data_IF_357459883710
#
_entry.id   IF_357459883710
#
_cell.length_a   1.000
_cell.length_b   1.000
_cell.length_c   1.000
_cell.angle_alpha   90.00
_cell.angle_beta   90.00
_cell.angle_gamma   90.00
#
_symmetry.space_group_name_H-M   'P 1'
#
loop_
_entity.id
_entity.type
_entity.pdbx_description
1 polymer ?
#
# COMPACT_ATOMS: atom_id res chain seq x y z
N UNK A 1 -17.29 -1.50 -1.72
CA UNK A 1 -17.06 -0.06 -1.89
C UNK A 1 -15.88 0.07 -2.37
N UNK A 2 -15.19 1.31 -3.44
CA UNK A 2 -14.10 1.12 -3.41
C UNK A 2 -13.38 2.98 -3.17
N UNK A 3 -11.66 2.61 -2.59
CA UNK A 3 -10.87 3.86 -2.20
C UNK A 3 -9.91 3.62 -3.13
N UNK A 4 -9.56 4.99 -3.47
CA UNK A 4 -8.21 4.80 -4.14
C UNK A 4 -7.13 5.86 -3.50
N UNK A 5 -6.16 5.58 -3.35
CA UNK A 5 -5.15 6.11 -2.31
C UNK A 5 -3.66 6.35 -3.57
N UNK A 6 -3.71 6.81 -4.46
CA UNK A 6 -1.89 7.12 -4.65
C UNK A 6 -1.37 7.57 -3.66
N UNK A 7 0.01 7.53 -3.90
CA UNK A 7 0.95 7.57 -3.07
C UNK A 7 2.11 8.10 -4.35
N UNK A 8 2.55 9.44 -4.51
CA UNK A 8 3.54 9.85 -5.11
C UNK A 8 4.23 10.92 -4.65
N UNK A 9 5.17 11.22 -4.90
CA UNK A 9 5.48 12.60 -4.21
C UNK A 9 6.40 12.22 -2.80
N UNK A 10 6.02 13.09 -1.87
CA UNK A 10 6.47 13.21 -0.41
C UNK A 10 5.15 12.35 0.24
N UNK A 11 4.13 12.27 -0.22
CA UNK A 11 2.68 11.65 0.50
C UNK A 11 1.67 11.10 0.03
N UNK A 12 0.99 10.20 0.73
CA UNK A 12 -0.30 9.29 0.06
C UNK A 12 -1.68 10.52 0.20
N UNK A 13 -2.57 10.16 -0.60
CA UNK A 13 -3.53 11.06 -0.68
C UNK A 13 -4.87 10.09 -1.20
N UNK A 14 -6.24 10.36 -0.16
CA UNK A 14 -7.41 9.52 -0.38
C UNK A 14 -7.58 10.42 -1.28
N UNK A 15 -7.64 9.71 -3.40
CA UNK A 15 -7.84 10.22 -4.30
C UNK A 15 -9.70 10.82 -4.16
N UNK A 16 -9.62 9.01 -3.88
CA UNK A 16 -11.33 8.86 -4.14
C UNK A 16 -12.00 8.25 -2.18
N UNK A 17 -12.42 8.84 -1.32
CA UNK A 17 -13.11 8.24 -0.41
C UNK A 17 -13.66 6.78 -0.72
N UNK A 18 -14.35 5.98 0.00
CA UNK A 18 -14.79 4.57 -0.11
C UNK A 18 -16.17 4.80 -0.83
N UNK A 19 -16.45 4.85 -2.11
CA UNK A 19 -17.45 4.59 -2.59
C UNK A 19 -18.04 3.69 -3.41
N UNK A 20 -19.55 3.51 -3.81
CA UNK A 20 -20.19 2.89 -4.98
C UNK A 20 -19.98 2.84 -6.08
N UNK A 21 -19.86 4.02 -6.49
CA UNK A 21 -19.93 4.62 -7.92
C UNK A 21 -18.38 4.46 -8.64
N UNK A 22 -18.45 3.29 -9.28
CA UNK A 22 -17.72 2.62 -10.16
C UNK A 22 -17.39 3.54 -11.48
N UNK A 23 -17.96 4.63 -12.29
CA UNK A 23 -18.23 5.63 -12.69
C UNK A 23 -17.09 6.55 -12.21
N UNK A 24 -17.20 7.26 -10.99
CA UNK A 24 -15.91 8.02 -10.35
C UNK A 24 -15.02 7.41 -10.04
N UNK A 25 -14.84 6.51 -9.88
CA UNK A 25 -13.45 5.82 -9.67
C UNK A 25 -12.90 5.67 -11.09
N UNK A 26 -13.51 5.48 -12.25
CA UNK A 26 -12.62 5.04 -13.52
C UNK A 26 -12.12 6.54 -13.56
N UNK A 27 -13.06 7.73 -13.60
CA UNK A 27 -12.39 9.13 -13.81
C UNK A 27 -11.39 9.65 -13.15
N UNK A 28 -11.57 9.10 -11.62
CA UNK A 28 -10.74 9.56 -10.91
C UNK A 28 -9.10 8.61 -11.32
N UNK A 29 -8.62 7.31 -11.35
CA UNK A 29 -8.27 6.37 -12.13
C UNK A 29 -7.45 6.85 -13.05
N UNK A 30 -8.28 7.74 -14.40
CA UNK A 30 -7.71 8.11 -15.31
C UNK A 30 -6.61 9.28 -15.21
N UNK A 31 -6.86 10.06 -14.09
CA UNK A 31 -6.39 11.40 -13.99
C UNK A 31 -5.53 11.38 -12.76
N UNK A 32 -5.34 9.98 -12.32
CA UNK A 32 -4.01 9.60 -11.03
C UNK A 32 -2.83 10.33 -11.59
N UNK A 33 -2.13 10.95 -10.61
CA UNK A 33 -1.07 11.27 -10.75
C UNK A 33 0.27 10.58 -10.87
N UNK A 34 0.94 10.29 -11.42
CA UNK A 34 2.14 9.05 -11.16
C UNK A 34 3.29 9.87 -11.75
N UNK A 35 4.84 9.04 -11.22
CA UNK A 35 5.77 9.89 -10.52
C UNK A 35 6.42 10.61 -9.58
N UNK A 36 7.73 11.23 -9.10
CA UNK A 36 7.81 11.28 -8.02
C UNK A 36 8.66 9.86 -6.73
N UNK A 37 8.47 10.47 -5.34
CA UNK A 37 8.58 9.67 -4.29
C UNK A 37 7.60 8.49 -4.51
N UNK A 38 8.02 7.29 -3.54
CA UNK A 38 6.88 6.41 -3.33
C UNK A 38 6.94 6.32 -1.70
N UNK A 39 6.20 7.09 -0.94
CA UNK A 39 5.91 7.63 0.50
C UNK A 39 5.11 5.92 1.03
N UNK A 40 5.14 4.67 0.58
CA UNK A 40 4.64 3.70 0.96
C UNK A 40 3.74 3.47 2.30
N UNK A 41 5.11 3.86 3.46
CA UNK A 41 4.43 3.38 5.00
C UNK A 41 3.27 4.56 5.14
N UNK A 42 3.46 5.95 4.38
CA UNK A 42 2.19 6.61 4.55
C UNK A 42 1.09 6.12 3.91
N UNK A 43 1.16 5.44 2.41
CA UNK A 43 -0.04 5.23 1.69
C UNK A 43 -0.77 4.02 2.80
N UNK A 44 -0.02 2.66 3.53
CA UNK A 44 -0.65 1.93 4.11
C UNK A 44 -0.75 2.70 5.39
N UNK A 45 -0.67 3.80 5.95
CA UNK A 45 -1.56 4.46 7.39
C UNK A 45 -2.62 4.93 6.86
N UNK A 46 -2.96 6.04 5.42
CA UNK A 46 -3.85 6.47 4.88
C UNK A 46 -4.98 5.13 4.60
N UNK A 47 -4.75 4.05 4.45
CA UNK A 47 -5.24 2.95 3.91
C UNK A 47 -6.15 2.31 5.30
N UNK A 48 -4.70 2.41 5.93
CA UNK A 48 -5.54 2.04 7.70
C UNK A 48 -6.75 2.98 8.12
N UNK A 49 -6.39 4.42 8.13
CA UNK A 49 -7.34 5.37 8.51
C UNK A 49 -8.73 4.91 7.89
N UNK A 50 -8.50 5.33 6.69
CA UNK A 50 -10.02 5.04 5.69
C UNK A 50 -10.41 3.88 5.85
N UNK A 51 -9.67 2.76 6.14
CA UNK A 51 -10.65 1.62 6.33
C UNK A 51 -11.81 1.53 7.98
N UNK A 52 -10.53 1.95 8.72
CA UNK A 52 -11.30 2.02 10.14
C UNK A 52 -12.22 2.88 10.31
N UNK A 53 -11.98 4.50 9.78
CA UNK A 53 -13.20 5.27 9.86
C UNK A 53 -14.65 4.96 8.88
N UNK A 54 -14.25 3.85 7.95
CA UNK A 54 -15.40 3.27 6.72
C UNK A 54 -15.88 2.11 7.70
N UNK A 55 -15.29 0.93 8.57
CA UNK A 55 -15.89 0.14 9.67
C UNK A 55 -16.84 0.70 11.06
N UNK A 56 -16.32 2.09 11.35
CA UNK A 56 -17.13 3.13 12.50
C UNK A 56 -17.96 3.34 11.73
N UNK A 57 -18.67 4.03 10.58
CA UNK A 57 -19.77 4.08 9.99
C UNK A 57 -20.75 2.87 9.88
N UNK A 58 -19.99 1.80 9.86
CA UNK A 58 -21.01 0.55 9.94
C UNK A 58 -21.45 0.07 8.30
N UNK A 59 -21.04 1.04 7.43
CA UNK A 59 -21.01 0.96 6.18
C UNK A 59 -20.03 0.12 5.36
N UNK A 60 -19.09 -0.47 5.72
CA UNK A 60 -17.93 -1.80 5.74
C UNK A 60 -17.86 -2.71 6.95
N UNK A 61 -17.78 -3.75 6.82
CA UNK A 61 -17.80 -4.78 7.19
C UNK A 61 -16.25 -5.09 7.03
N UNK A 62 -15.69 -5.54 6.28
CA UNK A 62 -14.56 -5.83 6.14
C UNK A 62 -14.04 -5.20 4.91
N UNK A 63 -12.43 -4.64 5.61
CA UNK A 63 -11.40 -3.73 4.51
C UNK A 63 -10.70 -4.86 3.38
N UNK A 64 -10.20 -4.73 2.77
CA UNK A 64 -9.40 -5.37 1.75
C UNK A 64 -8.58 -4.48 1.03
N UNK A 65 -7.21 -4.46 1.90
CA UNK A 65 -6.10 -3.18 0.95
C UNK A 65 -5.32 -3.97 -0.22
N UNK A 66 -5.91 -3.54 -1.43
CA UNK A 66 -5.23 -4.45 -2.39
C UNK A 66 -3.61 -2.85 -2.89
N UNK A 67 -2.24 -3.91 -2.38
CA UNK A 67 -1.36 -2.58 -2.52
C UNK A 67 -0.76 -3.48 -3.74
N UNK A 68 -0.45 -2.50 -5.07
CA UNK A 68 0.14 -2.84 -6.17
C UNK A 68 1.34 -2.05 -6.28
N UNK A 69 2.29 -2.60 -5.79
CA UNK A 69 3.72 -1.46 -5.77
C UNK A 69 4.46 -2.85 -5.97
N UNK A 70 5.98 -2.54 -6.35
CA UNK A 70 6.96 -3.22 -6.32
C UNK A 70 7.61 -3.60 -4.38
N UNK A 71 6.80 -2.93 -3.75
CA UNK A 71 7.63 -2.80 -2.63
C UNK A 71 8.51 -1.17 -2.24
N UNK A 72 8.92 -0.89 -3.26
CA UNK A 72 10.36 -0.05 -3.14
C UNK A 72 9.68 1.48 -2.39
N UNK A 73 10.38 1.61 -1.52
CA UNK A 73 9.69 3.15 -0.49
C UNK A 73 11.08 3.73 -0.74
N UNK A 74 10.91 4.99 -0.79
CA UNK A 74 12.12 6.00 -0.88
C UNK A 74 11.51 7.20 0.11
N UNK A 75 10.72 7.35 0.53
CA UNK A 75 10.12 8.43 1.22
C UNK A 75 9.77 8.01 2.73
N UNK A 76 10.66 8.48 3.67
CA UNK A 76 10.49 8.02 5.25
C UNK A 76 8.84 8.92 5.58
N UNK A 77 7.90 8.39 6.52
CA UNK A 77 6.49 8.59 7.00
C UNK A 77 7.31 9.92 7.46
N UNK A 78 8.19 10.27 7.96
CA UNK A 78 8.45 11.67 8.85
C UNK A 78 8.13 12.82 7.88
N UNK A 79 9.06 12.65 6.69
CA UNK A 79 8.98 13.09 5.91
C UNK A 79 7.25 13.85 5.22
N UNK A 80 6.58 12.06 5.19
CA UNK A 80 5.43 12.46 4.49
C UNK A 80 4.56 13.48 5.62
N UNK A 81 4.70 13.11 6.99
CA UNK A 81 4.18 13.90 7.61
C UNK A 81 4.65 15.29 8.32
N UNK A 82 5.45 16.33 7.47
CA UNK A 82 5.94 17.31 7.43
C UNK A 82 7.15 17.68 8.69
N UNK A 83 7.82 16.33 8.85
CA UNK A 83 9.07 16.94 9.69
C UNK A 83 10.23 15.88 8.42
N UNK A 84 11.25 16.83 9.08
CA UNK A 84 12.72 16.33 8.68
C UNK A 84 13.26 15.03 9.29
N UNK A 85 13.50 14.33 8.79
CA UNK A 85 14.21 13.26 8.69
C UNK A 85 15.38 13.17 9.35
N UNK A 86 15.57 12.76 10.12
CA UNK A 86 17.30 12.53 11.38
C UNK A 86 17.93 11.88 11.17
N UNK A 87 18.81 12.07 10.65
CA UNK A 87 20.27 10.81 10.11
C UNK A 87 20.64 10.41 11.35
N UNK A 88 20.29 10.69 12.66
CA UNK A 88 20.56 9.93 13.81
C UNK A 88 19.87 8.50 14.11
N UNK A 89 18.52 9.05 13.42
CA UNK A 89 17.65 8.21 13.88
C UNK A 89 18.01 6.69 12.86
N UNK A 90 18.49 6.54 12.46
CA UNK A 90 19.22 5.52 10.82
C UNK A 90 20.97 5.25 11.10
N UNK A 91 21.49 4.24 12.00
CA UNK A 91 22.59 3.89 11.69
C UNK A 91 23.58 3.89 10.09
N UNK A 92 22.71 3.33 9.45
CA UNK A 92 23.19 3.46 7.90
C UNK A 92 22.96 4.56 7.08
N UNK A 93 22.59 5.37 7.30
CA UNK A 93 22.29 7.14 6.86
C UNK A 93 23.66 7.40 6.46
N UNK A 94 23.16 7.96 4.67
CA UNK A 94 24.45 8.41 3.67
C UNK A 94 23.94 9.50 3.45
N UNK A 95 24.83 10.89 3.89
CA UNK A 95 24.29 11.70 3.20
C UNK A 95 23.02 12.79 3.47
N UNK A 96 22.84 12.25 4.58
CA UNK A 96 21.39 12.69 5.58
C UNK A 96 20.65 11.93 5.00
N UNK A 97 20.62 11.08 4.65
CA UNK A 97 19.23 9.94 3.53
C UNK A 97 19.04 9.04 4.45
N UNK A 98 17.77 8.55 3.99
CA UNK A 98 17.31 7.14 5.33
C UNK A 98 18.10 6.37 4.05
N UNK A 99 18.40 5.38 4.84
CA UNK A 99 18.77 3.91 4.28
C UNK A 99 17.92 3.20 3.77
N UNK A 100 17.64 2.18 2.42
CA UNK A 100 16.90 0.99 2.08
C UNK A 100 16.38 0.59 3.05
N UNK A 101 17.02 -0.07 4.37
CA UNK A 101 16.92 -0.97 5.56
C UNK A 101 15.65 -0.26 6.45
N UNK A 102 15.84 1.32 6.65
CA UNK A 102 15.36 2.09 7.06
C UNK A 102 13.74 2.24 6.88
N UNK A 103 13.52 2.50 5.70
CA UNK A 103 12.61 2.51 4.93
C UNK A 103 11.88 1.47 4.62
N UNK A 104 12.54 -0.11 4.55
CA UNK A 104 12.00 -1.03 4.67
C UNK A 104 11.43 -1.73 6.20
N UNK A 105 12.24 -1.47 6.67
CA UNK A 105 11.99 -1.65 8.64
C UNK A 105 10.70 -0.87 8.86
N UNK A 106 10.52 0.55 8.35
CA UNK A 106 8.85 1.29 8.23
C UNK A 106 7.70 0.74 7.79
N UNK A 107 8.17 0.52 6.61
CA UNK A 107 6.82 -0.35 6.10
C UNK A 107 6.22 -1.52 6.41
N UNK A 108 7.36 -2.65 6.92
CA UNK A 108 7.21 -3.48 7.51
C UNK A 108 6.14 -3.47 9.05
N UNK A 109 6.94 -2.22 9.70
CA UNK A 109 5.96 -2.14 10.85
C UNK A 109 4.49 -1.37 10.16
N UNK A 110 4.29 -0.94 9.46
CA UNK A 110 3.53 -0.17 9.09
C UNK A 110 1.92 -1.44 8.50
N UNK A 111 3.06 -2.43 7.61
CA UNK A 111 2.18 -3.73 7.42
C UNK A 111 1.57 -4.54 8.33
N UNK A 112 2.46 -4.53 9.58
CA UNK A 112 2.34 -5.54 10.99
C UNK A 112 0.97 -4.84 11.66
N UNK A 113 0.87 -3.39 11.95
CA UNK A 113 0.01 -2.84 12.20
C UNK A 113 -1.57 -2.85 11.91
N UNK A 114 -1.23 -3.02 10.26
CA UNK A 114 -2.55 -3.45 9.19
C UNK A 114 -2.98 -4.60 9.93
N UNK A 115 -1.95 -5.96 9.57
CA UNK A 115 -2.43 -6.93 9.53
C UNK A 115 -3.19 -7.55 10.81
N UNK A 116 -2.83 -6.53 12.27
CA UNK A 116 -3.93 -6.99 13.46
C UNK A 116 -5.14 -6.19 13.31
N UNK A 117 -5.02 -5.62 12.55
CA UNK A 117 -6.74 -4.99 12.56
C UNK A 117 -7.95 -5.86 12.50
N UNK A 118 -8.87 -5.75 13.08
CA UNK A 118 -10.06 -6.50 12.94
C UNK A 118 -10.78 -6.43 11.30
N UNK A 119 -10.97 -7.52 11.06
CA UNK A 119 -11.57 -7.43 9.30
C UNK A 119 -11.14 -6.26 8.62
N UNK A 120 -9.30 -6.43 8.69
CA UNK A 120 -8.54 -5.99 7.41
C UNK A 120 -8.00 -7.42 7.14
N UNK A 121 -7.27 -7.10 5.54
CA UNK A 121 -6.69 -7.95 4.38
C UNK A 121 -5.89 -7.35 3.67
N UNK A 122 -4.57 -7.46 3.53
CA UNK A 122 -3.88 -7.26 2.60
C UNK A 122 -3.33 -7.77 1.39
N UNK A 123 -3.91 -7.49 0.22
CA UNK A 123 -3.09 -8.27 -0.90
C UNK A 123 -1.96 -7.07 -1.34
N UNK A 124 -0.92 -7.57 -1.66
CA UNK A 124 0.59 -7.40 -2.49
C UNK A 124 0.01 -7.92 -3.85
N UNK A 125 0.20 -7.16 -5.12
CA UNK A 125 0.58 -7.13 -6.18
C UNK A 125 2.01 -6.44 -6.38
N UNK A 126 2.53 -7.65 -6.67
CA UNK A 126 4.06 -7.27 -7.13
C UNK A 126 4.06 -7.27 -8.64
N UNK A 127 4.51 -5.59 -9.26
CA UNK A 127 4.75 -5.44 -10.49
C UNK A 127 6.47 -6.01 -11.23
N UNK A 128 7.37 -6.15 -10.06
CA UNK A 128 8.44 -6.75 -10.76
C UNK A 128 8.60 -8.02 -11.36
N UNK A 129 9.48 -8.05 -12.37
CA UNK A 129 10.09 -9.36 -12.99
C UNK A 129 10.42 -10.11 -11.92
N UNK A 130 10.16 -11.84 -11.98
CA UNK A 130 10.08 -12.94 -11.41
C UNK A 130 12.00 -12.83 -11.25
N UNK A 131 12.58 -12.18 -12.18
CA UNK A 131 13.97 -12.17 -12.07
C UNK A 131 15.03 -11.31 -11.84
N UNK A 132 13.90 -10.17 -11.43
CA UNK A 132 14.44 -8.50 -10.45
C UNK A 132 13.89 -8.69 -9.32
N UNK A 133 13.34 -9.65 -9.00
CA UNK A 133 12.48 -8.83 -7.44
C UNK A 133 13.63 -9.28 -6.45
N UNK A 134 12.75 -7.75 -6.27
CA UNK A 134 13.51 -7.76 -4.76
C UNK A 134 13.32 -8.15 -3.61
N UNK A 135 11.93 -9.23 -3.43
CA UNK A 135 10.86 -9.87 -2.62
C UNK A 135 10.41 -8.99 -1.15
N UNK A 136 10.61 -7.60 -2.25
CA UNK A 136 9.94 -6.68 -0.43
C UNK A 136 8.23 -6.75 -0.51
N UNK A 137 7.74 -6.37 -1.74
CA UNK A 137 6.60 -6.48 -1.63
C UNK A 137 5.99 -8.20 -1.08
N UNK A 138 6.91 -9.37 -1.02
CA UNK A 138 6.39 -10.26 -0.32
C UNK A 138 6.54 -10.31 0.95
N UNK A 139 7.39 -9.75 1.49
CA UNK A 139 7.83 -9.40 3.20
C UNK A 139 6.58 -8.08 3.69
N UNK A 140 6.75 -7.95 2.73
CA UNK A 140 5.16 -6.62 3.43
C UNK A 140 3.83 -7.52 3.28
N UNK A 141 3.71 -8.63 2.93
CA UNK A 141 2.19 -9.26 2.44
C UNK A 141 2.81 -10.19 3.66
N UNK A 142 3.92 -11.06 3.91
CA UNK A 142 4.05 -11.66 4.94
C UNK A 142 3.55 -10.91 6.13
N UNK A 143 4.66 -9.73 6.34
CA UNK A 143 4.16 -8.84 7.56
C UNK A 143 2.97 -8.59 8.10
N UNK A 144 2.18 -8.54 7.06
CA UNK A 144 0.88 -8.28 7.47
C UNK A 144 -0.18 -9.66 7.44
N UNK A 145 0.59 -10.47 7.28
CA UNK A 145 -0.41 -11.92 7.24
C UNK A 145 -1.63 -12.10 6.20
N UNK A 146 -0.90 -10.96 5.41
CA UNK A 146 -1.90 -11.09 3.70
C UNK A 146 -1.83 -12.10 2.71
N UNK A 147 -2.13 -11.72 1.62
CA UNK A 147 -1.75 -12.26 0.11
C UNK A 147 -0.61 -11.95 -0.46
N UNK A 148 0.00 -12.59 -1.32
CA UNK A 148 1.42 -12.19 -2.03
C UNK A 148 0.93 -13.03 -3.15
N UNK A 149 0.96 -11.85 -4.67
CA UNK A 149 1.15 -12.65 -5.64
C UNK A 149 1.83 -11.45 -6.73
N UNK A 150 2.46 -12.26 -7.42
CA UNK A 150 3.74 -11.22 -8.62
C UNK A 150 2.76 -11.60 -9.69
N UNK A 151 2.88 -10.62 -10.28
CA UNK A 151 1.97 -10.59 -12.07
C UNK A 151 3.65 -10.03 -12.91
N UNK A 152 3.89 -10.98 -14.26
CA UNK A 152 5.16 -10.30 -14.80
C UNK A 152 4.57 -9.47 -15.89
N UNK A 153 3.52 -8.86 -15.94
CA UNK A 153 3.12 -8.17 -16.51
C UNK A 153 1.81 -7.33 -15.80
N UNK A 154 2.10 -5.57 -15.88
CA UNK A 154 0.85 -5.24 -14.71
C UNK A 154 0.14 -4.54 -16.20
N UNK A 155 -1.10 -5.87 -16.75
CA UNK A 155 -2.24 -5.84 -17.71
C UNK A 155 -3.42 -5.57 -16.67
N UNK A 156 -4.16 -4.84 -16.57
CA UNK A 156 -5.49 -4.55 -16.35
C UNK A 156 -6.46 -6.19 -15.93
N UNK A 157 -6.10 -6.90 -16.85
CA UNK A 157 -6.55 -8.22 -17.15
C UNK A 157 -6.15 -8.99 -16.07
N UNK A 158 -4.97 -8.94 -15.62
CA UNK A 158 -3.85 -9.80 -14.88
C UNK A 158 -4.19 -9.22 -13.51
N UNK A 159 -4.17 -8.18 -12.84
CA UNK A 159 -4.38 -7.40 -11.43
C UNK A 159 -5.84 -7.76 -11.36
N UNK A 160 -7.11 -7.75 -12.23
CA UNK A 160 -8.26 -8.46 -11.97
C UNK A 160 -8.79 -8.94 -11.56
N UNK A 161 -7.90 -10.41 -12.40
CA UNK A 161 -8.27 -11.88 -11.84
C UNK A 161 -7.39 -12.25 -10.84
N UNK A 162 -6.63 -11.94 -10.47
CA UNK A 162 -5.53 -12.03 -9.40
C UNK A 162 -6.42 -11.75 -7.95
N UNK A 163 -6.58 -10.13 -8.14
CA UNK A 163 -7.53 -9.75 -7.41
C UNK A 163 -9.02 -10.08 -6.76
N UNK A 164 -9.72 -10.70 -8.09
CA UNK A 164 -10.69 -11.86 -7.74
C UNK A 164 -10.61 -13.10 -6.91
N UNK A 165 -9.63 -13.63 -7.66
CA UNK A 165 -9.16 -14.60 -6.86
C UNK A 165 -8.35 -14.68 -5.55
N UNK A 166 -8.18 -13.61 -5.19
CA UNK A 166 -7.55 -13.37 -3.26
C UNK A 166 -8.87 -12.80 -2.54
N UNK A 167 -9.59 -11.94 -3.69
CA UNK A 167 -10.69 -11.96 -2.97
C UNK A 167 -11.81 -12.95 -1.99
N UNK A 168 -12.21 -13.67 -3.47
CA UNK A 168 -13.19 -14.62 -3.25
C UNK A 168 -12.46 -15.71 -2.18
N UNK A 169 -11.02 -16.12 -2.13
CA UNK A 169 -10.62 -16.53 -0.98
C UNK A 169 -10.66 -16.04 0.15
N UNK A 170 -10.80 -14.82 0.01
CA UNK A 170 -10.88 -14.03 1.55
C UNK A 170 -12.57 -14.35 2.23
N UNK A 171 -13.19 -13.53 1.51
CA UNK A 171 -14.76 -14.44 1.81
C UNK A 171 -15.04 -15.69 1.68
N UNK A 172 -14.34 -16.44 1.91
CA UNK A 172 -14.78 -17.99 2.16
C UNK A 172 -14.19 -18.42 3.46
N UNK A 173 -12.93 -17.35 4.25
CA UNK A 173 -12.55 -17.19 5.47
C UNK A 173 -13.57 -16.23 6.49
#
# INVERSE_FOLDING_TARGET
QICLIPFQGDRADVLLPPTRSIAMAKKRLEAMPCGGGSPLADALQAAMLTGLNAQKTGDVGKVVVVCISDGRANVPLCVSKGEEFDPAADEDSKDGKPSRKYLKDEVIACAKKLGVLPGFNLLCIDTENKFISTGIAKEIADAAMGKYHQIAKADGKAIASVTNQALNAMKKQ
#
